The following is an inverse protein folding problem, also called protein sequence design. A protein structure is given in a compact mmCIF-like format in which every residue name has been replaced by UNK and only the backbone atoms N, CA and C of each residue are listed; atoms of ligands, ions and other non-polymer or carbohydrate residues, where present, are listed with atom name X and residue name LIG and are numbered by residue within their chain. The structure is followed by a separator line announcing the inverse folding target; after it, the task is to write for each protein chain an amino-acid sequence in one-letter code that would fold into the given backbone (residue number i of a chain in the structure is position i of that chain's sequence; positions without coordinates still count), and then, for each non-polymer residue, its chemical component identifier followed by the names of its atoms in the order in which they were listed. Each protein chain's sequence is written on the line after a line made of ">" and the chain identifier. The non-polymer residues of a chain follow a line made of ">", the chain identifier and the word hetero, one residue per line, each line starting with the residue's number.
data_IF_531220193549
#
_entry.id   IF_531220193549
#
_cell.length_a   1.000
_cell.length_b   1.000
_cell.length_c   1.000
_cell.angle_alpha   90.00
_cell.angle_beta   90.00
_cell.angle_gamma   90.00
#
_symmetry.space_group_name_H-M   'P 1'
#
loop_
_entity.id
_entity.type
_entity.pdbx_description
1 polymer ?
#
# COMPACT_ATOMS: atom_id res chain seq x y z
N UNK A 1 -7.24 23.73 -4.27
CA UNK A 1 -5.43 23.69 -3.27
C UNK A 1 -4.46 23.30 -4.48
N UNK A 2 -3.10 24.11 -4.05
CA UNK A 2 -1.74 23.72 -5.12
C UNK A 2 -1.13 22.31 -4.73
N UNK A 3 -0.78 21.30 -5.56
CA UNK A 3 -0.23 20.12 -5.34
C UNK A 3 0.68 19.92 -4.69
N UNK A 4 1.62 21.03 -3.98
CA UNK A 4 2.50 21.23 -2.77
C UNK A 4 1.39 21.29 -1.63
N UNK A 5 0.04 22.15 -1.59
CA UNK A 5 -0.10 22.35 -0.35
C UNK A 5 -1.33 20.23 -0.18
N UNK A 6 -1.60 19.81 -0.80
CA UNK A 6 -2.12 18.68 -0.92
C UNK A 6 -1.16 17.60 -0.37
N UNK A 7 0.16 17.75 -0.53
CA UNK A 7 1.53 17.11 -0.47
C UNK A 7 1.49 17.06 1.12
N UNK A 8 1.43 18.49 1.49
CA UNK A 8 1.58 18.77 2.86
C UNK A 8 0.87 18.36 3.70
N UNK A 9 -0.90 18.45 3.36
CA UNK A 9 -1.95 17.59 4.14
C UNK A 9 -1.68 16.10 4.22
N UNK A 10 -1.22 15.13 3.16
CA UNK A 10 -1.46 14.01 2.90
C UNK A 10 -0.01 13.56 3.91
N UNK A 11 0.76 14.60 3.53
CA UNK A 11 1.80 14.29 4.87
C UNK A 11 1.57 13.98 6.27
N UNK A 12 1.16 15.26 6.80
CA UNK A 12 0.64 15.65 8.16
C UNK A 12 -0.48 14.56 8.54
N UNK A 13 -1.32 13.91 7.77
CA UNK A 13 -2.46 12.96 8.07
C UNK A 13 -1.85 11.60 8.37
N UNK A 14 -0.77 11.48 7.44
CA UNK A 14 0.01 10.24 7.44
C UNK A 14 0.89 10.11 8.81
N UNK A 15 1.41 10.98 9.34
CA UNK A 15 1.94 11.11 10.45
C UNK A 15 1.71 11.24 11.76
N UNK A 16 0.37 11.66 11.83
CA UNK A 16 -0.86 11.83 12.72
C UNK A 16 -1.21 10.37 12.91
N UNK A 17 -1.71 9.99 11.79
CA UNK A 17 -2.33 8.77 11.75
C UNK A 17 -1.03 7.47 12.32
N UNK A 18 0.17 7.90 12.07
CA UNK A 18 1.59 7.00 12.30
C UNK A 18 1.40 7.38 13.92
N UNK A 19 1.60 8.39 14.14
CA UNK A 19 2.18 8.58 16.03
C UNK A 19 0.80 7.38 16.77
N UNK A 20 -0.76 7.98 15.81
CA UNK A 20 -1.90 7.27 16.21
C UNK A 20 -1.44 5.66 16.46
N UNK A 21 -0.71 5.05 15.85
CA UNK A 21 -1.18 3.78 14.85
C UNK A 21 -0.75 2.42 16.06
N UNK A 22 -1.59 1.75 15.86
CA UNK A 22 -1.36 0.24 16.71
C UNK A 22 -0.87 -0.61 16.27
N UNK A 23 0.27 -0.51 17.03
CA UNK A 23 1.60 -1.74 16.76
C UNK A 23 0.99 -2.90 17.13
N UNK A 24 1.47 -3.67 16.60
CA UNK A 24 1.11 -5.92 16.67
C UNK A 24 2.19 -6.25 17.08
N UNK A 25 3.11 -7.54 17.25
CA UNK A 25 4.42 -7.34 17.30
C UNK A 25 3.77 -9.34 17.13
N UNK A 26 2.75 -9.85 17.02
CA UNK A 26 2.67 -11.26 16.46
C UNK A 26 1.28 -11.14 15.54
N UNK A 27 1.59 -12.21 14.75
CA UNK A 27 2.70 -13.43 14.46
C UNK A 27 4.38 -12.63 14.32
N UNK A 28 4.51 -11.38 13.80
CA UNK A 28 5.82 -10.89 13.09
C UNK A 28 5.02 -9.29 13.48
N UNK A 29 6.40 -8.16 13.54
CA UNK A 29 5.66 -6.72 13.81
C UNK A 29 4.66 -6.02 12.78
N UNK A 30 3.75 -5.88 12.84
CA UNK A 30 2.79 -4.93 11.82
C UNK A 30 2.22 -3.90 12.47
N UNK A 31 1.77 -2.93 11.78
CA UNK A 31 0.91 -1.62 12.55
C UNK A 31 -0.27 -1.65 11.98
N UNK A 32 -1.06 -1.30 12.20
CA UNK A 32 -2.94 -1.15 12.28
C UNK A 32 -3.33 0.72 12.03
N UNK A 33 -3.51 1.28 11.11
CA UNK A 33 -3.39 2.69 10.81
C UNK A 33 -5.31 2.81 10.93
N UNK A 34 -5.61 4.32 10.99
CA UNK A 34 -7.13 4.61 10.49
C UNK A 34 -6.72 6.44 10.65
N UNK A 35 -7.50 6.28 9.48
CA UNK A 35 -7.81 8.07 9.02
C UNK A 35 -6.39 8.54 8.74
N UNK A 36 -5.79 7.81 7.45
CA UNK A 36 -4.42 8.30 7.18
C UNK A 36 -3.98 9.19 6.41
N UNK A 37 -4.83 9.45 5.43
CA UNK A 37 -5.09 10.65 4.62
C UNK A 37 -6.26 11.26 4.64
N UNK A 38 -6.34 13.16 4.54
CA UNK A 38 -7.38 13.87 4.61
C UNK A 38 -8.38 13.17 3.14
N UNK A 39 -9.37 13.84 4.11
CA UNK A 39 -10.86 12.69 3.41
C UNK A 39 -11.10 12.92 2.08
N UNK A 40 -11.18 13.97 1.56
CA UNK A 40 -10.90 14.43 0.40
C UNK A 40 -9.80 14.22 -0.61
N UNK A 41 -8.47 13.84 -0.05
CA UNK A 41 -7.50 12.85 -1.31
C UNK A 41 -7.78 11.52 -0.87
N UNK A 42 -8.04 11.11 0.34
CA UNK A 42 -8.68 9.17 0.34
C UNK A 42 -9.97 9.27 -1.01
N UNK A 43 -10.70 10.42 -0.91
CA UNK A 43 -11.70 10.67 -2.26
C UNK A 43 -11.30 10.39 -3.21
N UNK A 44 -10.66 11.30 -3.66
CA UNK A 44 -9.65 11.71 -4.69
C UNK A 44 -9.11 10.51 -5.32
N UNK A 45 -8.43 9.70 -4.47
CA UNK A 45 -7.41 8.85 -5.11
C UNK A 45 -8.51 7.69 -5.00
N UNK A 46 -9.76 7.19 -4.83
CA UNK A 46 -10.46 6.60 -4.76
C UNK A 46 -11.37 5.85 -5.72
N UNK A 47 -11.50 7.85 -6.57
CA UNK A 47 -12.25 7.94 -7.69
C UNK A 47 -11.65 7.98 -8.68
N UNK A 48 -10.12 7.39 -8.91
CA UNK A 48 -9.32 7.63 -9.66
C UNK A 48 -9.80 6.90 -10.95
N UNK A 49 -9.69 7.88 -12.52
CA UNK A 49 -10.55 6.91 -13.24
C UNK A 49 -9.63 6.10 -14.32
N UNK A 50 -9.24 4.78 -13.21
CA UNK A 50 -8.87 3.53 -13.74
C UNK A 50 -9.86 2.74 -14.03
N UNK A 51 -9.73 1.93 -14.55
CA UNK A 51 -10.96 0.94 -15.26
C UNK A 51 -10.57 -0.50 -14.00
N UNK A 52 -11.84 -1.28 -13.46
CA UNK A 52 -11.27 -2.26 -12.63
C UNK A 52 -11.07 -2.95 -13.74
N UNK A 53 -10.38 -4.05 -13.33
CA UNK A 53 -10.21 -5.28 -14.46
C UNK A 53 -11.38 -6.47 -14.55
N UNK A 54 -11.45 -7.25 -15.87
CA UNK A 54 -12.36 -7.70 -15.95
C UNK A 54 -12.11 -9.35 -16.85
N UNK A 55 -12.86 -9.84 -16.84
CA UNK A 55 -12.32 -11.63 -17.08
C UNK A 55 -11.53 -12.36 -16.80
N UNK A 56 -10.44 -11.71 -16.12
CA UNK A 56 -9.36 -12.37 -15.09
C UNK A 56 -10.03 -13.69 -14.51
N UNK A 57 -8.81 -14.43 -14.27
CA UNK A 57 -9.39 -15.82 -13.81
C UNK A 57 -7.79 -16.05 -13.08
N UNK A 58 -7.87 -15.79 -11.41
CA UNK A 58 -7.15 -15.58 -10.47
C UNK A 58 -6.67 -17.22 -10.09
N UNK A 59 -5.24 -17.59 -10.11
CA UNK A 59 -4.91 -18.38 -9.79
C UNK A 59 -4.08 -18.65 -8.44
N UNK A 60 -4.22 -17.28 -7.39
CA UNK A 60 -3.72 -17.12 -6.15
C UNK A 60 -2.01 -16.86 -6.26
N UNK A 61 -1.58 -16.48 -7.67
CA UNK A 61 -0.64 -15.88 -7.49
C UNK A 61 -0.16 -14.31 -8.01
N UNK A 62 0.81 -13.92 -7.89
CA UNK A 62 0.88 -12.63 -7.89
C UNK A 62 1.41 -12.16 -8.86
N UNK A 63 1.56 -13.36 -10.19
CA UNK A 63 1.72 -12.69 -11.53
C UNK A 63 0.83 -12.53 -12.60
N UNK A 64 -0.73 -13.48 -12.00
CA UNK A 64 -1.50 -13.09 -12.57
C UNK A 64 -2.24 -12.07 -12.18
N UNK A 65 -1.73 -10.85 -11.30
CA UNK A 65 -2.25 -9.64 -11.00
C UNK A 65 -1.27 -9.23 -11.71
N UNK A 66 -0.34 -8.93 -11.76
CA UNK A 66 0.36 -7.78 -12.28
C UNK A 66 -0.18 -6.96 -13.42
N UNK A 67 -1.19 -7.56 -14.33
CA UNK A 67 -1.36 -6.50 -15.75
C UNK A 67 -2.44 -5.88 -15.82
N UNK A 68 -3.12 -5.67 -14.31
CA UNK A 68 -4.25 -4.87 -13.30
C UNK A 68 -3.81 -3.97 -12.29
N UNK A 69 -2.40 -3.69 -12.38
CA UNK A 69 -1.73 -2.95 -11.73
C UNK A 69 -1.70 -1.16 -12.34
N UNK A 70 -1.88 -0.45 -11.32
CA UNK A 70 -2.05 0.89 -11.96
C UNK A 70 -0.58 1.85 -11.18
N UNK A 71 0.51 1.62 -11.35
CA UNK A 71 1.85 2.56 -10.46
C UNK A 71 1.65 4.36 -10.88
N UNK A 72 2.11 5.15 -9.56
CA UNK A 72 1.89 6.53 -9.41
C UNK A 72 3.37 6.70 -9.97
N UNK A 73 3.67 6.58 -11.27
CA UNK A 73 4.67 7.31 -11.69
C UNK A 73 4.68 8.49 -12.61
N UNK A 74 5.69 8.86 -13.38
CA UNK A 74 5.40 10.06 -14.00
C UNK A 74 4.59 10.96 -14.49
N UNK A 75 4.12 9.93 -15.28
CA UNK A 75 2.41 10.22 -16.21
C UNK A 75 1.29 9.74 -15.30
N UNK A 76 1.71 9.27 -14.35
CA UNK A 76 0.07 9.17 -13.30
C UNK A 76 0.28 10.58 -13.14
N UNK A 77 1.57 11.24 -12.63
CA UNK A 77 1.44 12.13 -11.70
C UNK A 77 1.35 13.41 -12.72
N UNK A 78 1.26 13.48 -13.92
CA UNK A 78 1.11 14.20 -14.55
C UNK A 78 -0.37 14.24 -14.84
N UNK A 79 -1.14 13.17 -15.01
CA UNK A 79 -2.58 13.41 -14.78
C UNK A 79 -3.25 13.25 -13.76
N UNK A 80 -2.91 13.09 -12.74
CA UNK A 80 -3.71 12.90 -11.94
C UNK A 80 -3.25 13.80 -10.60
N UNK A 81 -3.41 15.03 -9.68
CA UNK A 81 -2.90 15.62 -9.00
C UNK A 81 -2.83 14.83 -7.57
N UNK A 82 -3.84 14.05 -7.37
CA UNK A 82 -3.91 13.38 -6.23
C UNK A 82 -2.67 11.82 -5.95
N UNK A 83 -2.43 11.92 -7.09
CA UNK A 83 -1.20 10.49 -7.33
C UNK A 83 0.49 11.17 -6.74
N UNK A 84 0.05 12.68 -7.47
CA UNK A 84 1.40 12.91 -7.32
C UNK A 84 1.58 13.98 -5.89
N UNK A 85 0.10 14.24 -4.97
CA UNK A 85 0.40 15.03 -3.91
C UNK A 85 1.18 13.50 -2.80
N UNK A 86 0.46 12.51 -3.01
CA UNK A 86 0.25 11.40 -2.20
C UNK A 86 1.96 10.76 -2.52
N UNK A 87 2.61 10.26 -3.42
CA UNK A 87 4.20 10.49 -3.83
C UNK A 87 4.91 11.20 -3.17
N UNK A 88 4.71 13.10 -3.46
CA UNK A 88 5.73 13.74 -2.69
C UNK A 88 5.47 13.56 -1.32
N UNK A 89 4.11 12.99 -0.38
CA UNK A 89 4.28 13.08 1.16
C UNK A 89 4.71 11.82 1.18
N UNK A 90 5.30 10.75 0.55
CA UNK A 90 5.92 9.56 0.79
C UNK A 90 7.53 9.66 0.66
N UNK A 91 7.57 10.88 -0.35
CA UNK A 91 9.33 11.07 -0.16
C UNK A 91 9.73 12.54 0.29
N UNK A 92 8.66 12.71 1.09
CA UNK A 92 9.04 14.06 2.55
C UNK A 92 10.29 13.70 3.13
N UNK A 93 11.47 13.90 3.49
CA UNK A 93 12.08 13.33 4.48
C UNK A 93 11.82 13.59 6.36
N UNK A 94 10.66 14.27 6.02
CA UNK A 94 9.85 13.77 7.68
C UNK A 94 9.39 12.80 7.40
N UNK A 95 8.26 12.37 6.71
CA UNK A 95 7.85 10.92 6.67
C UNK A 95 8.90 9.83 6.43
N UNK A 96 10.21 9.97 5.70
CA UNK A 96 11.06 8.87 5.52
C UNK A 96 11.43 8.89 6.97
N UNK A 97 11.65 9.89 7.61
CA UNK A 97 12.68 10.23 9.24
C UNK A 97 11.63 9.24 10.11
N UNK A 98 10.47 9.34 10.26
CA UNK A 98 9.09 8.82 10.89
C UNK A 98 9.07 7.60 11.10
N UNK A 99 9.06 6.77 9.22
CA UNK A 99 8.63 5.78 8.99
C UNK A 99 10.14 4.95 9.54
N UNK A 100 11.52 5.54 9.70
CA UNK A 100 12.56 4.92 10.01
C UNK A 100 12.63 4.36 11.33
N UNK A 101 12.09 5.68 12.12
CA UNK A 101 12.30 5.87 13.93
C UNK A 101 10.84 4.88 14.06
N UNK A 102 9.77 4.67 13.37
CA UNK A 102 8.93 4.13 14.35
C UNK A 102 9.27 2.57 14.08
N UNK A 103 9.70 2.64 12.73
CA UNK A 103 9.99 0.72 11.72
C UNK A 103 11.30 0.32 12.31
N UNK A 104 12.07 0.86 12.72
CA UNK A 104 13.53 0.59 13.41
C UNK A 104 14.18 0.30 12.37
N UNK A 105 14.22 0.63 10.73
CA UNK A 105 14.35 0.55 9.41
C UNK A 105 15.20 1.85 8.71
N UNK A 106 15.82 1.65 8.26
CA UNK A 106 16.82 2.77 7.14
C UNK A 106 16.32 2.50 5.59
N UNK A 107 15.80 3.56 5.46
CA UNK A 107 15.48 3.47 4.11
C UNK A 107 16.34 4.19 2.75
N UNK A 108 17.54 5.02 3.66
CA UNK A 108 18.54 5.82 2.63
C UNK A 108 18.71 4.40 1.46
N UNK A 109 18.89 5.16 -0.01
CA UNK A 109 19.51 4.78 -0.62
C UNK A 109 18.45 3.67 -1.64
N UNK A 110 16.78 3.50 -0.71
CA UNK A 110 16.00 2.98 -2.00
C UNK A 110 15.16 4.12 -2.48
N UNK A 111 14.09 3.63 -3.56
CA UNK A 111 12.93 4.01 -4.13
C UNK A 111 11.81 3.65 -3.99
N UNK A 112 10.90 4.68 -3.58
CA UNK A 112 9.68 5.18 -3.50
C UNK A 112 9.07 3.94 -4.45
N UNK A 113 7.97 3.31 -4.60
CA UNK A 113 7.20 2.90 -5.47
C UNK A 113 5.39 2.70 -4.33
N UNK A 114 4.74 3.50 -5.90
CA UNK A 114 3.29 3.31 -5.32
C UNK A 114 2.58 2.12 -6.42
N UNK A 115 1.66 1.68 -6.05
CA UNK A 115 0.77 1.02 -6.83
C UNK A 115 -0.61 1.14 -6.33
N UNK A 116 -1.72 1.43 -7.30
CA UNK A 116 -2.62 1.22 -7.17
C UNK A 116 -3.68 -0.19 -7.51
N UNK A 117 -4.39 -1.00 -6.65
CA UNK A 117 -4.40 -2.59 -6.77
C UNK A 117 -6.26 -2.02 -7.28
N UNK A 118 -6.76 -2.73 -7.33
CA UNK A 118 -8.33 -2.85 -8.11
C UNK A 118 -8.37 -4.67 -8.07
N UNK A 119 -9.03 -4.99 -7.47
CA UNK A 119 -9.25 -6.15 -7.57
C UNK A 119 -10.52 -7.28 -7.15
N UNK A 120 -11.05 -7.68 -8.24
CA UNK A 120 -12.64 -8.21 -8.31
C UNK A 120 -12.81 -9.44 -8.04
N UNK A 121 -14.29 -9.75 -7.66
CA UNK A 121 -15.01 -10.72 -7.37
C UNK A 121 -13.74 -12.16 -8.12
N UNK A 122 -13.70 -13.29 -6.86
CA UNK A 122 -13.12 -14.03 -7.44
C UNK A 122 -11.08 -14.16 -6.93
N UNK A 123 -11.01 -12.78 -6.88
CA UNK A 123 -9.63 -12.47 -6.46
C UNK A 123 -9.23 -13.60 -5.28
N UNK A 124 -7.85 -13.96 -5.70
CA UNK A 124 -7.25 -14.47 -4.16
C UNK A 124 -5.93 -14.40 -4.12
N UNK A 125 -5.10 -14.62 -2.82
CA UNK A 125 -3.44 -14.44 -2.94
C UNK A 125 -3.19 -15.39 -2.27
N UNK A 126 -2.21 -16.15 -2.31
CA UNK A 126 -2.06 -17.44 -1.93
C UNK A 126 -0.76 -16.87 -0.44
N UNK A 127 -0.73 -17.38 0.59
CA UNK A 127 0.40 -17.09 1.73
C UNK A 127 1.78 -17.06 1.21
N UNK A 128 2.32 -15.68 1.15
CA UNK A 128 3.31 -15.39 0.58
C UNK A 128 4.33 -14.82 1.71
N UNK A 129 5.71 -14.14 1.16
CA UNK A 129 6.34 -12.96 1.84
C UNK A 129 6.38 -12.37 0.74
N UNK A 130 7.14 -11.31 1.27
CA UNK A 130 7.53 -9.70 -0.01
C UNK A 130 8.74 -10.79 -0.35
N UNK A 131 8.94 -9.99 -1.79
CA UNK A 131 10.93 -10.22 -1.88
C UNK A 131 11.36 -9.53 -1.16
N UNK A 132 12.92 -9.85 -1.39
CA UNK A 132 13.66 -9.17 -0.58
C UNK A 132 14.35 -8.30 -0.94
N UNK A 133 14.36 -7.54 -1.85
CA UNK A 133 14.31 -5.72 -2.61
C UNK A 133 13.54 -5.41 -2.08
N UNK A 134 12.26 -5.39 -1.27
CA UNK A 134 11.55 -4.53 -0.61
C UNK A 134 11.93 -4.31 0.69
N UNK A 135 12.09 -3.17 1.28
CA UNK A 135 12.68 -2.55 2.63
C UNK A 135 11.36 -2.30 3.51
N UNK A 136 10.15 -1.89 3.09
CA UNK A 136 8.70 -1.37 4.03
C UNK A 136 7.82 -1.45 2.77
N UNK A 137 6.50 -2.05 3.70
CA UNK A 137 5.67 -2.30 2.76
C UNK A 137 4.34 -1.47 3.40
N UNK A 138 3.48 -0.84 2.71
CA UNK A 138 2.35 -0.20 3.84
C UNK A 138 0.91 -0.22 2.40
N UNK A 139 0.05 -0.65 2.94
CA UNK A 139 -1.37 -0.76 2.51
C UNK A 139 -2.40 -0.03 2.80
N UNK A 140 -2.70 1.22 1.90
CA UNK A 140 -4.15 1.88 2.54
C UNK A 140 -4.96 1.50 1.94
N UNK A 141 -6.02 0.99 2.38
CA UNK A 141 -7.61 0.20 2.18
C UNK A 141 -8.05 1.42 1.30
N UNK A 142 -8.77 1.66 0.30
CA UNK A 142 -9.59 2.45 0.12
C UNK A 142 -10.99 2.04 -0.61
N UNK A 143 -11.76 0.32 -0.42
CA UNK A 143 -12.72 0.36 -0.79
C UNK A 143 -13.84 0.47 0.13
N UNK A 144 -14.87 0.73 -0.26
CA UNK A 144 -16.60 0.88 -0.24
C UNK A 144 -17.54 0.39 -0.44
N UNK A 145 -19.09 -0.01 0.00
CA UNK A 145 -19.23 -0.61 -0.42
C UNK A 145 -20.02 -1.80 0.62
N UNK A 146 -20.68 -2.55 0.92
CA UNK A 146 -21.57 -4.01 2.14
C UNK A 146 -20.64 -4.99 1.80
N UNK A 147 -19.80 -5.16 3.14
CA UNK A 147 -18.72 -6.37 2.92
C UNK A 147 -17.42 -5.59 2.91
N UNK A 148 -16.99 -4.48 2.59
CA UNK A 148 -15.59 -4.23 2.22
C UNK A 148 -14.60 -4.08 3.48
N UNK A 149 -15.33 -3.99 4.66
CA UNK A 149 -14.57 -4.30 6.31
C UNK A 149 -13.44 -5.70 6.16
N UNK A 150 -14.69 -6.75 5.50
CA UNK A 150 -13.69 -8.08 5.26
C UNK A 150 -12.92 -8.13 4.13
N UNK A 151 -12.67 -6.68 3.83
CA UNK A 151 -11.57 -7.53 2.40
C UNK A 151 -9.36 -6.88 2.93
N UNK A 152 -9.66 -6.92 4.03
CA UNK A 152 -8.31 -6.54 4.08
C UNK A 152 -7.28 -7.84 4.03
N UNK A 153 -5.97 -7.79 4.27
CA UNK A 153 -5.07 -8.66 4.09
C UNK A 153 -4.94 -9.64 5.14
N UNK A 154 -4.66 -11.28 5.24
CA UNK A 154 -4.69 -12.02 5.88
C UNK A 154 -3.08 -12.46 6.23
N UNK A 155 -3.30 -12.00 7.96
CA UNK A 155 -1.89 -12.28 8.65
C UNK A 155 -1.63 -14.04 8.99
N UNK A 156 -0.03 -14.32 8.66
CA UNK A 156 -0.24 -15.79 8.81
C UNK A 156 0.98 -15.57 9.89
N UNK A 157 1.10 -16.90 10.69
CA UNK A 157 2.45 -17.14 11.19
C UNK A 157 3.40 -17.74 10.83
N UNK A 158 4.46 -18.54 11.25
CA UNK A 158 5.44 -19.17 10.23
C UNK A 158 4.84 -20.55 10.36
N UNK A 159 3.84 -20.83 10.60
CA UNK A 159 3.31 -22.38 10.47
C UNK A 159 2.61 -22.46 9.78
N UNK A 160 2.25 -21.17 8.48
CA UNK A 160 1.03 -20.59 7.89
C UNK A 160 -0.26 -20.93 8.20
N UNK A 161 -0.06 -20.99 9.50
CA UNK A 161 -1.78 -20.95 10.47
C UNK A 161 -1.99 -19.26 10.31
N UNK A 162 -3.56 -18.80 9.94
CA UNK A 162 -3.99 -17.61 9.98
C UNK A 162 -4.16 -17.07 11.55
N UNK A 163 -4.31 -16.28 11.32
CA UNK A 163 -3.85 -15.68 12.59
C UNK A 163 -5.20 -14.40 12.97
N UNK A 164 -4.84 -13.54 12.10
CA UNK A 164 -6.14 -12.26 11.91
C UNK A 164 -6.11 -11.91 10.41
N UNK A 165 -6.90 -10.78 10.23
CA UNK A 165 -7.17 -9.99 9.27
C UNK A 165 -7.32 -8.68 9.26
N UNK A 166 -6.76 -7.54 8.49
CA UNK A 166 -5.78 -6.48 9.01
C UNK A 166 -7.35 -6.19 8.42
N UNK A 167 -8.23 -4.74 9.24
CA UNK A 167 -9.31 -3.67 9.05
C UNK A 167 -9.59 -3.17 8.29
N UNK A 168 -10.47 -3.41 7.20
CA UNK A 168 -10.33 -2.78 5.84
C UNK A 168 -11.49 -2.12 5.78
N UNK A 169 -11.52 -0.72 6.26
CA UNK A 169 -12.10 0.53 6.75
C UNK A 169 -11.62 1.38 5.45
N UNK A 170 -12.47 2.10 5.21
CA UNK A 170 -11.63 3.05 4.11
C UNK A 170 -11.21 4.16 5.21
N UNK A 171 -9.79 4.20 4.22
CA UNK A 171 -8.90 5.28 4.00
C UNK A 171 -8.12 4.66 5.81
N UNK A 172 -8.08 3.37 5.74
CA UNK A 172 -7.60 2.60 7.11
C UNK A 172 -6.38 1.40 6.21
N UNK A 173 -5.31 1.47 7.10
CA UNK A 173 -4.01 0.61 6.67
C UNK A 173 -3.23 -0.27 7.52
N UNK A 174 -2.35 -1.16 6.81
CA UNK A 174 -1.41 -1.80 7.61
C UNK A 174 0.09 -1.87 7.00
N UNK A 175 1.14 -1.70 8.09
CA UNK A 175 2.30 -1.59 7.60
C UNK A 175 2.86 -2.79 8.23
N UNK A 176 3.83 -3.57 7.53
CA UNK A 176 4.81 -4.21 7.57
C UNK A 176 6.36 -4.18 7.08
N UNK A 177 7.16 -4.79 8.33
CA UNK A 177 8.58 -4.78 7.28
C UNK A 177 9.07 -6.29 7.16
N UNK A 178 8.78 -6.16 5.41
CA UNK A 178 8.97 -7.64 4.52
C UNK A 178 10.33 -8.15 5.16
N UNK A 179 10.70 -9.33 5.48
CA UNK A 179 11.09 -10.88 6.03
C UNK A 179 10.76 -11.92 5.73
N UNK A 180 11.71 -12.71 6.11
CA UNK A 180 11.27 -14.29 5.95
C UNK A 180 10.43 -15.05 6.50
N UNK A 181 9.56 -14.09 7.31
CA UNK A 181 8.54 -14.72 8.28
C UNK A 181 7.10 -13.63 8.22
N UNK A 182 6.89 -12.86 7.21
CA UNK A 182 6.72 -11.74 7.39
C UNK A 182 4.79 -12.49 6.36
N UNK A 183 4.51 -13.41 6.58
CA UNK A 183 3.35 -14.16 5.76
C UNK A 183 2.48 -13.19 5.65
N UNK A 184 1.60 -12.91 4.88
CA UNK A 184 0.26 -12.83 4.17
C UNK A 184 -0.06 -13.27 3.18
N UNK A 185 -1.57 -12.54 2.90
CA UNK A 185 -2.36 -13.67 2.03
C UNK A 185 -3.52 -12.22 1.58
N UNK A 186 -4.40 -12.85 1.04
CA UNK A 186 -5.52 -12.55 0.44
C UNK A 186 -6.59 -13.85 0.71
N UNK A 187 -6.76 -14.14 1.18
CA UNK A 187 -8.05 -15.42 1.16
C UNK A 187 -9.12 -15.65 0.35
N UNK A 188 -9.12 -16.74 -0.51
CA UNK A 188 -10.59 -16.14 -1.43
C UNK A 188 -12.02 -16.03 -0.29
N UNK A 189 -12.31 -14.64 -0.50
CA UNK A 189 -13.87 -14.57 -0.23
C UNK A 189 -14.43 -13.82 -1.35
N UNK A 190 -15.84 -13.68 -1.46
CA UNK A 190 -16.72 -12.48 -2.00
C UNK A 190 -16.23 -10.98 -1.98
N UNK A 191 -16.21 -10.87 -3.19
CA UNK A 191 -16.31 -9.25 -3.46
C UNK A 191 -17.40 -8.47 -4.06
N UNK A 192 -18.18 -8.18 -3.46
CA UNK A 192 -19.38 -7.38 -4.25
C UNK A 192 -18.99 -5.96 -4.40
N UNK A 193 -18.09 -5.88 -5.65
CA UNK A 193 -17.68 -4.19 -5.92
C UNK A 193 -16.02 -4.83 -7.03
N UNK A 194 -15.63 -3.74 -6.42
CA UNK A 194 -14.28 -3.85 -6.54
C UNK A 194 -13.05 -3.44 -4.88
N UNK A 195 -12.62 -4.06 -5.01
CA UNK A 195 -11.71 -4.10 -3.75
C UNK A 195 -10.35 -2.94 -4.24
N UNK A 196 -10.24 -2.20 -3.26
CA UNK A 196 -9.16 -1.02 -4.31
C UNK A 196 -8.50 -0.89 -2.77
N UNK A 197 -6.84 -0.33 -3.27
CA UNK A 197 -5.95 -0.40 -2.25
C UNK A 197 -4.92 0.07 -2.85
N UNK A 198 -4.16 0.91 -1.80
CA UNK A 198 -2.52 1.70 -2.71
C UNK A 198 -1.57 0.73 -1.66
N UNK A 199 -0.99 0.14 -2.09
CA UNK A 199 0.64 -0.48 -2.35
C UNK A 199 1.41 0.81 -1.92
N UNK A 200 1.99 0.71 -0.88
CA UNK A 200 3.15 1.60 -0.67
C UNK A 200 4.56 1.17 -0.32
N UNK A 201 5.41 1.23 -1.51
CA UNK A 201 6.86 -0.10 -0.72
C UNK A 201 8.23 1.12 -0.75
N UNK A 202 8.78 1.04 -0.45
CA UNK A 202 10.42 1.58 -0.66
C UNK A 202 11.18 0.20 -1.17
N UNK A 203 11.85 0.18 -2.22
CA UNK A 203 12.27 -0.98 -2.79
C UNK A 203 14.09 -0.32 -2.80
N UNK A 204 14.45 -1.49 -2.66
CA UNK A 204 16.27 -1.93 -2.89
C UNK A 204 16.70 -0.92 -4.33
N UNK A 205 17.97 -0.95 -4.37
CA UNK A 205 18.48 -0.28 -6.41
C UNK A 205 18.17 -1.04 -6.96
N UNK A 206 18.38 -2.91 -6.79
CA UNK A 206 17.53 -4.46 -7.44
C UNK A 206 16.89 -3.98 -8.18
N UNK A 207 15.37 -2.96 -7.55
CA UNK A 207 14.52 -3.47 -8.19
C UNK A 207 14.80 -2.41 -9.77
N UNK A 208 14.38 -4.41 -10.39
CA UNK A 208 14.54 -3.63 -11.85
C UNK A 208 13.60 -3.02 -12.84
N UNK A 209 12.35 -2.92 -12.28
CA UNK A 209 11.15 -2.06 -13.30
C UNK A 209 11.12 -0.83 -12.57
N UNK A 210 11.69 -0.10 -13.33
CA UNK A 210 12.01 1.22 -12.74
C UNK A 210 11.19 1.82 -13.24
N UNK A 211 10.39 1.91 -14.30
CA UNK A 211 9.32 2.33 -15.05
C UNK A 211 7.87 2.40 -14.15
N UNK A 212 7.88 1.75 -12.76
CA UNK A 212 6.57 1.20 -11.73
C UNK A 212 7.48 2.60 -10.74
N UNK A 213 8.24 2.87 -10.59
CA UNK A 213 8.82 3.97 -9.66
C UNK A 213 8.39 5.37 -9.47
N UNK A 214 7.92 6.15 -8.88
CA UNK A 214 7.41 7.14 -8.56
C UNK A 214 8.51 8.31 -8.99
N UNK A 215 9.78 8.60 -8.08
CA UNK A 215 11.26 8.72 -8.70
C UNK A 215 11.94 8.23 -8.95
N UNK A 216 12.34 7.83 -10.49
CA UNK A 216 13.45 6.70 -10.30
C UNK A 216 14.82 7.17 -10.58
N UNK A 217 14.96 8.37 -10.73
CA UNK A 217 16.53 9.06 -10.42
C UNK A 217 16.24 9.84 -9.37
N UNK A 218 15.53 9.62 -8.27
CA UNK A 218 15.59 10.46 -7.27
C UNK A 218 15.92 9.81 -5.67
N UNK A 219 16.35 8.53 -5.17
CA UNK A 219 16.46 7.62 -4.53
C UNK A 219 16.13 8.44 -2.99
N UNK A 220 15.58 8.31 -2.06
CA UNK A 220 15.89 8.12 -0.45
C UNK A 220 17.32 8.65 -0.08
N UNK A 221 17.43 9.46 0.52
CA UNK A 221 18.83 10.12 0.84
C UNK A 221 18.62 10.88 2.25
#
# INVERSE_FOLDING_TARGET
>A
MTAASLALADRDGFLKALDGSQRITKPYRHWLMKDILPLDQAEALHALPVPAPSGLTFSGRRETNNVTRFYFNAEAHEKFPATRALAEAFQDPKTIASIEKECGIDLTGTSLRLEFCQDTDGFWLEPHTDIGVKQYTMLIYLSKGKGSEDWGTDVYDQDLKWTHRAPCHFNSGLIFIPGTDTWHAVDPRPISGVRKSIIINYVAPEWRARHELAYPETPVT
#
